data_IF_601895781919
#
_entry.id   IF_601895781919
#
_cell.length_a   1.000
_cell.length_b   1.000
_cell.length_c   1.000
_cell.angle_alpha   90.00
_cell.angle_beta   90.00
_cell.angle_gamma   90.00
#
_symmetry.space_group_name_H-M   'P 1'
#
loop_
_entity.id
_entity.type
_entity.pdbx_description
1 polymer ?
#
# COMPACT_ATOMS: atom_id res chain seq x y z
N UNK A 1 -42.13 -5.11 17.16
CA UNK A 1 -40.76 -4.60 17.52
C UNK A 1 -40.58 -2.97 17.58
N UNK A 2 -40.62 -2.78 18.82
CA UNK A 2 -40.84 -1.22 19.03
C UNK A 2 -38.94 -0.44 19.01
N UNK A 3 -38.02 -0.79 17.81
CA UNK A 3 -36.77 -0.09 18.48
C UNK A 3 -37.23 1.04 18.37
N UNK A 4 -36.81 1.77 19.19
CA UNK A 4 -36.76 3.77 19.46
C UNK A 4 -34.95 3.76 18.94
N UNK A 5 -35.09 4.27 18.15
CA UNK A 5 -33.49 5.44 17.97
C UNK A 5 -33.41 6.88 18.88
N UNK A 6 -32.17 5.87 19.49
CA UNK A 6 -31.57 6.73 20.28
C UNK A 6 -30.57 7.60 19.80
N UNK A 7 -31.23 9.13 18.97
CA UNK A 7 -30.32 9.95 18.34
C UNK A 7 -29.59 11.18 19.70
N UNK A 8 -29.48 11.27 20.79
CA UNK A 8 -29.48 12.08 21.54
C UNK A 8 -27.95 12.29 21.95
N UNK A 9 -27.59 10.67 22.28
CA UNK A 9 -26.03 9.91 22.69
C UNK A 9 -25.02 10.45 21.14
N UNK A 10 -25.69 10.00 20.21
CA UNK A 10 -24.61 10.42 18.81
C UNK A 10 -24.64 11.70 18.59
N UNK A 11 -25.80 12.80 18.79
CA UNK A 11 -25.09 14.24 18.27
C UNK A 11 -24.17 14.72 19.76
N UNK A 12 -24.40 14.14 21.04
CA UNK A 12 -23.44 14.35 21.99
C UNK A 12 -21.81 14.00 21.95
N UNK A 13 -21.94 13.01 21.46
CA UNK A 13 -20.71 12.48 20.85
C UNK A 13 -19.51 12.56 19.21
N UNK A 14 -20.58 13.81 18.87
CA UNK A 14 -20.05 14.60 17.84
C UNK A 14 -19.05 14.78 17.34
N UNK A 15 -18.67 15.89 18.26
CA UNK A 15 -17.07 16.14 18.41
C UNK A 15 -16.10 15.03 18.42
N UNK A 16 -15.85 14.19 19.13
CA UNK A 16 -15.40 12.75 19.74
C UNK A 16 -15.29 11.90 18.01
N UNK A 17 -16.70 11.98 17.59
CA UNK A 17 -16.65 11.18 16.53
C UNK A 17 -15.72 11.87 15.11
N UNK A 18 -15.85 13.41 15.02
CA UNK A 18 -15.25 14.07 13.77
C UNK A 18 -13.72 13.78 14.60
N UNK A 19 -13.45 14.33 15.07
CA UNK A 19 -11.89 13.85 15.97
C UNK A 19 -11.58 12.38 15.35
N UNK A 20 -12.01 11.50 15.71
CA UNK A 20 -11.82 10.06 15.57
C UNK A 20 -11.54 10.09 14.02
N UNK A 21 -12.81 10.74 13.57
CA UNK A 21 -12.41 10.40 11.60
C UNK A 21 -11.89 11.70 11.06
N UNK A 22 -11.20 12.54 11.95
CA UNK A 22 -9.89 13.18 11.41
C UNK A 22 -8.50 12.28 11.47
N UNK A 23 -8.20 11.57 12.73
CA UNK A 23 -7.45 10.38 12.94
C UNK A 23 -7.44 9.55 11.82
N UNK A 24 -8.74 9.14 11.26
CA UNK A 24 -8.54 7.67 10.42
C UNK A 24 -8.34 8.44 8.98
N UNK A 25 -8.79 9.83 8.55
CA UNK A 25 -8.16 10.58 7.47
C UNK A 25 -6.71 10.28 7.30
N UNK A 26 -6.09 10.55 8.78
CA UNK A 26 -4.75 11.13 8.86
C UNK A 26 -4.11 9.92 8.58
N UNK A 27 -4.41 8.84 9.47
CA UNK A 27 -3.98 7.84 9.24
C UNK A 27 -3.51 7.02 7.83
N UNK A 28 -5.05 6.99 7.26
CA UNK A 28 -5.09 6.10 5.70
C UNK A 28 -4.71 6.93 4.94
N UNK A 29 -4.02 7.88 5.05
CA UNK A 29 -3.48 9.07 3.98
C UNK A 29 -2.13 8.57 4.07
N UNK A 30 -1.48 8.74 5.25
CA UNK A 30 -0.16 8.54 5.78
C UNK A 30 0.09 7.02 5.19
N UNK A 31 -0.51 5.60 5.20
CA UNK A 31 -0.32 4.67 5.73
C UNK A 31 -0.62 4.02 3.89
N UNK A 32 -1.39 4.99 3.13
CA UNK A 32 -1.58 5.27 1.87
C UNK A 32 -0.05 5.40 0.85
N UNK A 33 0.23 6.30 1.22
CA UNK A 33 1.53 7.19 0.77
C UNK A 33 2.66 6.29 1.36
N UNK A 34 2.90 5.53 2.29
CA UNK A 34 4.17 4.90 2.69
C UNK A 34 3.97 3.67 2.39
N UNK A 35 2.87 3.00 2.06
CA UNK A 35 2.54 1.74 1.49
C UNK A 35 2.85 1.60 0.02
N UNK A 36 2.47 2.65 -0.46
CA UNK A 36 2.60 3.52 -2.17
C UNK A 36 4.01 3.02 -2.62
N UNK A 37 4.90 4.10 -1.49
CA UNK A 37 6.05 4.38 -1.50
C UNK A 37 7.33 2.77 -1.26
N UNK A 38 6.58 2.20 -0.24
CA UNK A 38 6.93 0.71 -0.26
C UNK A 38 6.86 -0.13 -1.41
N UNK A 39 5.80 -0.07 -1.42
CA UNK A 39 5.45 -1.42 -2.61
C UNK A 39 5.91 -0.94 -3.89
N UNK A 40 6.78 -0.13 -4.37
CA UNK A 40 7.18 0.33 -5.37
C UNK A 40 9.08 0.06 -5.23
N UNK A 41 9.50 0.01 -4.11
CA UNK A 41 10.64 -0.62 -3.69
C UNK A 41 10.17 -2.36 -3.99
N UNK A 42 9.50 -2.74 -3.73
CA UNK A 42 9.45 -4.12 -3.63
C UNK A 42 9.08 -4.88 -4.55
N UNK A 43 8.09 -3.52 -5.67
CA UNK A 43 8.49 -4.72 -6.96
C UNK A 43 9.71 -4.47 -7.75
N UNK A 44 10.36 -3.01 -7.20
CA UNK A 44 11.99 -3.65 -7.58
C UNK A 44 12.48 -4.54 -7.26
N UNK A 45 12.50 -4.78 -6.28
CA UNK A 45 13.83 -5.66 -5.05
C UNK A 45 13.02 -7.14 -5.86
N UNK A 46 11.91 -7.37 -6.01
CA UNK A 46 11.19 -8.69 -6.47
C UNK A 46 11.14 -8.75 -7.92
N UNK A 47 11.73 -7.52 -8.80
CA UNK A 47 12.66 -7.71 -10.10
C UNK A 47 14.02 -8.20 -10.14
N UNK A 48 14.60 -8.03 -8.98
CA UNK A 48 15.85 -8.15 -8.86
C UNK A 48 16.88 -9.44 -9.18
N UNK A 49 17.88 -8.91 -9.73
CA UNK A 49 18.63 -10.43 -10.11
C UNK A 49 19.59 -10.78 -8.74
N UNK A 50 19.53 -10.39 -7.44
CA UNK A 50 20.16 -10.62 -6.57
C UNK A 50 18.95 -11.42 -5.65
N UNK A 51 19.28 -12.53 -5.88
CA UNK A 51 18.10 -14.41 -4.78
C UNK A 51 18.01 -13.34 -3.68
N UNK A 52 18.43 -13.09 -3.27
CA UNK A 52 17.93 -12.67 -1.71
C UNK A 52 17.28 -11.69 -1.31
N UNK A 53 17.40 -10.30 -1.81
CA UNK A 53 16.84 -9.10 -2.42
C UNK A 53 15.49 -9.29 -2.76
N UNK A 54 15.40 -10.60 -4.00
CA UNK A 54 14.01 -10.78 -4.62
C UNK A 54 13.36 -11.65 -3.35
N UNK A 55 14.32 -12.37 -2.93
CA UNK A 55 13.52 -13.93 -1.87
C UNK A 55 12.55 -12.76 -0.77
N UNK A 56 13.83 -11.63 -0.32
CA UNK A 56 12.49 -11.00 1.08
C UNK A 56 11.51 -10.15 0.44
N UNK A 57 11.45 -9.53 -0.73
CA UNK A 57 10.40 -9.01 -1.15
C UNK A 57 9.44 -9.61 -1.44
N UNK A 58 9.49 -11.03 -2.13
CA UNK A 58 8.84 -12.29 -2.47
C UNK A 58 7.76 -12.22 -0.71
N UNK A 59 8.42 -12.75 0.04
CA UNK A 59 7.88 -13.22 1.46
C UNK A 59 7.29 -11.60 1.77
N UNK A 60 7.40 -10.47 2.27
CA UNK A 60 7.20 -9.38 2.48
C UNK A 60 5.84 -9.48 1.82
N UNK A 61 5.85 -9.36 0.38
CA UNK A 61 4.67 -9.30 -0.77
C UNK A 61 3.84 -10.40 -0.20
N UNK A 62 4.06 -11.57 -0.32
CA UNK A 62 2.99 -12.72 0.34
C UNK A 62 2.32 -12.68 1.50
N UNK A 63 3.04 -12.41 2.86
CA UNK A 63 2.47 -12.33 3.65
C UNK A 63 1.54 -11.31 3.88
N UNK A 64 2.20 -10.13 3.38
CA UNK A 64 1.16 -8.61 3.17
C UNK A 64 0.32 -9.00 2.63
N UNK A 65 -0.16 -9.57 1.86
CA UNK A 65 -1.31 -10.15 0.81
C UNK A 65 -2.26 -11.75 1.48
N UNK A 66 -1.47 -12.40 1.68
CA UNK A 66 -2.11 -13.74 2.10
C UNK A 66 -2.37 -14.12 3.71
N UNK A 67 -2.08 -12.95 4.75
CA UNK A 67 -2.64 -12.87 6.15
C UNK A 67 -3.86 -11.65 6.37
N UNK A 68 -4.55 -11.93 7.60
CA UNK A 68 -6.20 -11.07 7.53
C UNK A 68 -4.75 -9.40 8.10
N UNK A 69 -5.48 -8.70 7.44
CA UNK A 69 -5.33 -6.93 8.11
C UNK A 69 -5.77 -7.08 9.26
N UNK A 70 -6.55 -7.16 10.01
CA UNK A 70 -6.77 -7.77 11.39
C UNK A 70 -5.87 -8.18 12.21
N UNK A 71 -5.18 -9.38 11.72
CA UNK A 71 -4.13 -10.58 12.49
C UNK A 71 -2.88 -9.43 12.16
N UNK A 72 -2.46 -8.62 11.07
CA UNK A 72 -1.68 -8.13 11.13
C UNK A 72 -1.25 -7.06 12.35
N UNK A 73 -2.25 -6.42 12.37
CA UNK A 73 -2.66 -5.26 13.62
C UNK A 73 -2.32 -5.77 14.63
N UNK A 74 -3.03 -6.84 15.28
CA UNK A 74 -3.16 -7.29 16.55
C UNK A 74 -1.43 -8.17 16.55
N UNK A 75 -0.79 -8.89 15.37
CA UNK A 75 0.46 -9.25 15.74
C UNK A 75 1.15 -7.64 15.95
N UNK A 76 1.22 -6.42 15.15
CA UNK A 76 1.92 -5.19 15.48
C UNK A 76 2.20 -4.98 17.20
N UNK A 77 0.63 -4.97 17.73
CA UNK A 77 0.03 -4.67 18.86
C UNK A 77 0.45 -5.70 20.06
N UNK A 78 0.67 -7.09 19.88
CA UNK A 78 0.39 -7.59 21.04
C UNK A 78 1.66 -8.92 20.45
N UNK A 79 1.99 -8.85 19.56
CA UNK A 79 2.84 -10.47 18.93
C UNK A 79 4.15 -9.53 19.08
N UNK A 80 4.49 -8.57 18.60
CA UNK A 80 5.51 -7.92 19.10
C UNK A 80 6.20 -7.40 20.94
N UNK A 81 4.09 -6.87 21.55
CA UNK A 81 4.60 -7.04 23.02
C UNK A 81 5.01 -7.97 23.58
N UNK A 82 5.04 -9.85 23.27
CA UNK A 82 5.11 -10.76 23.48
C UNK A 82 7.02 -10.77 23.39
N UNK A 83 7.61 -9.53 22.84
CA UNK A 83 9.06 -9.80 22.85
C UNK A 83 9.35 -8.54 23.32
N UNK A 84 8.58 -7.59 24.21
CA UNK A 84 9.22 -6.74 25.00
C UNK A 84 8.83 -5.06 24.04
N UNK A 85 8.52 -5.53 22.95
CA UNK A 85 8.10 -4.42 22.17
C UNK A 85 7.19 -3.61 22.13
N UNK A 86 6.72 -2.40 22.57
CA UNK A 86 5.70 -1.64 23.19
C UNK A 86 5.56 -0.77 22.11
N UNK A 87 4.66 -0.88 20.98
CA UNK A 87 4.46 0.33 20.07
C UNK A 87 3.33 0.69 20.43
N UNK A 88 3.23 2.58 20.14
CA UNK A 88 1.43 3.42 20.75
C UNK A 88 0.63 2.78 19.82
N UNK A 89 -0.55 3.03 19.90
CA UNK A 89 -1.81 3.02 19.21
C UNK A 89 -1.78 3.03 17.76
N UNK A 90 -1.51 4.48 17.50
CA UNK A 90 -1.54 4.84 16.33
C UNK A 90 -0.52 4.38 15.49
N UNK A 91 0.56 4.47 15.53
CA UNK A 91 1.87 3.52 15.19
C UNK A 91 1.72 2.18 14.65
N UNK A 92 0.77 1.45 15.31
CA UNK A 92 0.42 0.24 15.09
C UNK A 92 -0.36 0.02 13.93
N UNK A 93 -1.46 0.68 14.29
CA UNK A 93 -2.65 0.81 12.85
C UNK A 93 -1.50 1.92 11.69
N UNK A 94 -0.70 3.00 11.69
CA UNK A 94 -0.11 2.91 10.52
C UNK A 94 0.88 1.93 10.11
N UNK A 95 1.73 1.34 10.51
CA UNK A 95 2.66 0.16 10.58
C UNK A 95 2.03 -0.81 9.91
N UNK A 96 0.77 -1.54 10.75
CA UNK A 96 0.35 -2.56 9.81
C UNK A 96 -0.69 -2.39 8.67
N UNK A 97 -1.46 -0.81 8.70
CA UNK A 97 -1.72 -0.58 7.41
C UNK A 97 -0.66 -0.30 6.18
N UNK A 98 0.47 0.59 6.32
CA UNK A 98 1.28 0.55 5.28
C UNK A 98 1.79 -0.74 5.09
N UNK A 99 2.08 -2.01 6.06
CA UNK A 99 2.38 -3.09 5.50
C UNK A 99 1.79 -4.19 4.70
N UNK A 100 0.38 -3.76 4.71
CA UNK A 100 -0.66 -4.43 4.09
C UNK A 100 -0.62 -3.77 2.39
N UNK A 101 -0.63 -2.20 2.27
CA UNK A 101 -0.83 -1.39 1.53
C UNK A 101 0.31 -2.03 0.78
N UNK A 102 1.69 -1.84 1.29
CA UNK A 102 3.03 -1.77 0.36
C UNK A 102 2.32 -3.35 -0.47
N UNK A 103 2.49 -4.42 0.18
CA UNK A 103 2.30 -5.77 -0.66
C UNK A 103 1.15 -5.98 -1.81
N UNK A 104 -0.13 -5.02 -1.41
CA UNK A 104 -0.71 -4.82 -2.73
C UNK A 104 -0.42 -4.01 -3.69
N UNK A 105 0.25 -2.83 -3.58
CA UNK A 105 0.81 -1.90 -4.18
C UNK A 105 1.94 -2.29 -4.99
N UNK A 106 2.92 -3.30 -4.63
CA UNK A 106 3.79 -4.12 -5.77
C UNK A 106 3.17 -5.02 -6.74
N UNK A 107 2.17 -5.44 -6.40
CA UNK A 107 1.43 -6.28 -7.20
C UNK A 107 0.47 -5.51 -7.98
N UNK A 108 -0.19 -4.31 -7.99
CA UNK A 108 -0.32 -3.49 -8.49
C UNK A 108 0.55 -2.63 -9.69
N UNK A 109 1.58 -2.47 -9.16
CA UNK A 109 3.09 -2.09 -9.90
C UNK A 109 3.54 -3.21 -10.73
N UNK A 110 3.69 -4.22 -10.65
CA UNK A 110 3.74 -5.61 -11.05
C UNK A 110 2.81 -5.42 -12.65
N UNK A 111 1.06 -5.56 -12.00
CA UNK A 111 0.59 -5.58 -13.16
C UNK A 111 0.73 -4.30 -14.30
N UNK A 112 0.84 -3.21 -13.90
CA UNK A 112 0.81 -1.78 -14.72
C UNK A 112 1.93 -2.11 -15.37
N UNK A 113 3.39 -2.32 -15.03
CA UNK A 113 4.61 -2.72 -15.82
C UNK A 113 4.44 -3.82 -16.92
N UNK A 114 3.65 -4.84 -16.21
CA UNK A 114 3.42 -6.02 -17.20
C UNK A 114 2.66 -5.81 -18.57
N UNK A 115 1.20 -4.48 -17.90
CA UNK A 115 0.60 -4.21 -18.84
C UNK A 115 1.28 -3.31 -20.20
N UNK A 116 2.45 -2.56 -20.26
CA UNK A 116 2.58 -1.78 -21.31
C UNK A 116 3.44 -2.71 -22.16
N UNK A 117 3.01 -2.52 -23.32
CA UNK A 117 3.55 -3.19 -24.72
C UNK A 117 4.88 -3.14 -24.76
N UNK A 118 6.05 -4.68 -24.89
CA UNK A 118 7.44 -4.68 -25.02
C UNK A 118 7.47 -3.97 -26.50
N UNK A 119 6.49 -3.72 -27.48
CA UNK A 119 7.09 -2.74 -28.70
C UNK A 119 7.19 -1.36 -28.71
N UNK A 120 6.77 -1.27 -27.74
CA UNK A 120 7.31 0.49 -26.84
C UNK A 120 8.50 0.60 -26.58
N UNK A 121 9.47 -0.32 -25.74
CA UNK A 121 10.66 0.12 -25.02
C UNK A 121 11.43 -0.52 -26.56
N UNK A 122 11.42 -1.37 -27.18
CA UNK A 122 11.81 -1.39 -28.79
C UNK A 122 11.97 0.18 -29.56
N UNK A 123 10.74 0.57 -29.74
CA UNK A 123 10.48 1.56 -30.35
C UNK A 123 11.33 3.01 -29.74
N UNK A 124 11.29 2.99 -28.49
CA UNK A 124 12.03 4.03 -28.14
C UNK A 124 13.30 4.09 -28.08
N UNK A 125 14.14 2.49 -28.04
CA UNK A 125 15.66 2.35 -28.53
C UNK A 125 15.86 2.73 -29.68
N UNK A 126 15.07 2.14 -31.27
CA UNK A 126 15.17 2.62 -32.46
C UNK A 126 15.35 4.10 -32.82
N UNK A 127 14.40 4.60 -31.57
CA UNK A 127 14.88 6.41 -31.68
C UNK A 127 15.88 7.00 -30.98
N UNK A 128 16.84 6.07 -30.26
CA UNK A 128 18.33 6.33 -29.79
C UNK A 128 18.16 6.73 -28.64
N UNK A 129 16.67 6.30 -27.88
CA UNK A 129 16.39 6.96 -26.44
C UNK A 129 17.05 5.74 -25.39
N UNK A 130 18.02 6.58 -24.27
CA UNK A 130 18.78 5.92 -22.84
C UNK A 130 17.47 4.90 -22.47
N UNK A 131 18.02 3.89 -21.45
CA UNK A 131 17.20 3.23 -20.59
C UNK A 131 16.31 4.64 -19.89
N UNK A 132 17.07 5.35 -19.41
CA UNK A 132 16.49 6.41 -18.20
C UNK A 132 15.42 7.21 -19.19
N UNK A 133 16.06 7.46 -19.70
CA UNK A 133 14.53 8.42 -21.47
C UNK A 133 13.45 7.65 -21.44
N UNK A 134 13.62 6.11 -21.55
CA UNK A 134 12.49 5.10 -21.85
C UNK A 134 11.97 4.93 -20.72
N UNK A 135 12.31 4.63 -19.51
CA UNK A 135 11.34 4.63 -18.72
C UNK A 135 10.53 5.97 -17.81
N UNK A 136 10.88 6.70 -18.35
CA UNK A 136 10.40 8.36 -17.47
C UNK A 136 10.16 8.59 -18.43
N UNK A 137 10.08 8.81 -19.51
CA UNK A 137 9.04 9.40 -20.49
C UNK A 137 7.91 8.51 -21.51
N UNK A 138 8.68 7.54 -21.27
CA UNK A 138 7.25 6.49 -22.09
C UNK A 138 6.91 5.57 -20.69
N UNK A 139 8.00 4.57 -20.54
CA UNK A 139 7.12 3.82 -19.59
C UNK A 139 5.76 4.53 -18.29
N UNK A 140 7.27 5.01 -17.53
CA UNK A 140 6.18 5.86 -15.89
C UNK A 140 4.55 5.85 -16.20
N UNK A 141 5.04 7.04 -17.46
CA UNK A 141 3.25 7.78 -17.35
C UNK A 141 2.25 7.06 -17.46
N UNK A 142 3.07 5.95 -18.76
CA UNK A 142 1.72 4.83 -18.50
C UNK A 142 1.41 3.97 -17.79
N UNK A 143 2.00 3.67 -17.03
CA UNK A 143 1.94 2.90 -16.01
C UNK A 143 1.28 3.62 -14.57
N UNK A 144 1.56 5.04 -14.31
CA UNK A 144 0.36 5.31 -13.46
C UNK A 144 -0.69 5.31 -13.86
N UNK A 145 -0.78 5.93 -15.33
CA UNK A 145 -2.37 5.91 -15.85
C UNK A 145 -3.14 4.40 -15.52
N UNK A 146 -2.63 3.26 -15.86
CA UNK A 146 -2.80 2.36 -15.44
C UNK A 146 -3.51 1.91 -13.94
N UNK A 147 -2.37 2.07 -13.41
CA UNK A 147 -2.23 1.97 -11.88
C UNK A 147 -3.43 2.57 -11.37
N UNK A 148 -3.81 3.95 -11.21
CA UNK A 148 -4.50 4.91 -10.74
C UNK A 148 -5.61 4.51 -10.48
N UNK A 149 -6.75 3.59 -11.32
CA UNK A 149 -8.00 3.07 -10.72
C UNK A 149 -7.59 2.00 -9.27
N UNK A 150 -6.56 1.30 -9.52
CA UNK A 150 -6.48 -0.18 -8.60
C UNK A 150 -5.56 0.83 -7.50
N UNK A 151 -5.11 1.62 -7.71
CA UNK A 151 -4.52 2.46 -6.56
C UNK A 151 -5.84 3.48 -5.50
N UNK A 152 -6.66 3.73 -5.92
CA UNK A 152 -8.10 4.76 -5.87
C UNK A 152 -8.70 3.25 -5.01
N UNK A 153 -8.78 2.28 -5.47
CA UNK A 153 -9.29 0.55 -5.12
C UNK A 153 -8.95 0.85 -4.21
N UNK A 154 -7.92 1.00 -3.16
CA UNK A 154 -6.95 0.39 -2.06
C UNK A 154 -6.88 1.31 -1.39
N UNK A 155 -7.62 2.45 -1.47
CA UNK A 155 -7.51 3.53 -0.37
C UNK A 155 -8.76 3.32 0.07
N UNK A 156 -9.71 3.55 -0.81
CA UNK A 156 -11.53 3.11 -0.25
C UNK A 156 -11.33 1.86 0.64
#
# INVERSE_FOLDING_TARGET
>A
MDYQFLWRPVFQSLPDMLDAAWITLEVSILSMLAGTFLGLFLYFFRTSALWPVRFFAGVWIELARNTPALFQLFFFKFGLGAFGIFIESYFVVFIALAFNTAGYMAENFKGGFNAVPPTQLRAARSLGMTFFQTQLYIIVPQVMRIIYHPMTNQFI
#
